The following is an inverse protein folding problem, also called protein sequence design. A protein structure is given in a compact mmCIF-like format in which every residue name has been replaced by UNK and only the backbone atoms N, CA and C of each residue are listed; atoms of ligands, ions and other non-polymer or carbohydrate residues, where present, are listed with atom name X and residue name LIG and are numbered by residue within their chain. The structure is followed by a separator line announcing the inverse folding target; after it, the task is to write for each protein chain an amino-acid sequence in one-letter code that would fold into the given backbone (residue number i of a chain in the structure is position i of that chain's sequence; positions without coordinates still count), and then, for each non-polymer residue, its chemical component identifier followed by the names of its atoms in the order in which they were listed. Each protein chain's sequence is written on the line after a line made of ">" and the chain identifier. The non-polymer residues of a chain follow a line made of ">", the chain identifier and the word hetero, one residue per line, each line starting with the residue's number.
data_IF_080588585937
#
_entry.id   IF_080588585937
#
_cell.length_a   1.000
_cell.length_b   1.000
_cell.length_c   1.000
_cell.angle_alpha   90.00
_cell.angle_beta   90.00
_cell.angle_gamma   90.00
#
_symmetry.space_group_name_H-M   'P 1'
#
loop_
_entity.id
_entity.type
_entity.pdbx_description
1 polymer ?
#
# COMPACT_ATOMS: atom_id res chain seq x y z
N UNK A 1 0.74 -11.97 -39.08
CA UNK A 1 1.61 -12.72 -37.17
C UNK A 1 -0.19 -12.31 -36.57
N UNK A 2 -1.27 -12.97 -36.10
CA UNK A 2 -2.32 -12.27 -35.66
C UNK A 2 -1.45 -11.72 -34.45
N UNK A 3 -2.26 -10.51 -34.05
CA UNK A 3 -2.07 -9.79 -32.44
C UNK A 3 -2.35 -10.81 -31.57
N UNK A 4 -1.13 -11.31 -30.76
CA UNK A 4 -1.56 -12.35 -29.20
C UNK A 4 -1.92 -11.32 -29.03
N UNK A 5 -3.60 -11.65 -27.92
CA UNK A 5 -3.88 -10.80 -27.13
C UNK A 5 -3.05 -10.53 -25.74
N UNK A 6 -3.38 -9.32 -25.16
CA UNK A 6 -2.13 -9.11 -23.78
C UNK A 6 -2.52 -10.31 -22.41
N UNK A 7 -1.87 -10.55 -22.07
CA UNK A 7 -2.29 -11.42 -20.96
C UNK A 7 -3.00 -10.19 -19.82
N UNK A 8 -4.10 -11.32 -19.25
CA UNK A 8 -4.50 -10.59 -18.23
C UNK A 8 -3.79 -10.64 -17.04
N UNK A 9 -4.02 -9.53 -16.21
CA UNK A 9 -3.54 -8.89 -15.13
C UNK A 9 -4.60 -8.82 -14.04
N UNK A 10 -4.52 -9.39 -12.95
CA UNK A 10 -6.11 -9.41 -11.96
C UNK A 10 -5.31 -8.53 -11.07
N UNK A 11 -6.25 -7.45 -10.64
CA UNK A 11 -5.92 -6.44 -9.33
C UNK A 11 -6.48 -6.94 -8.68
N UNK A 12 -6.93 -7.91 -7.37
CA UNK A 12 -7.12 -7.92 -6.70
C UNK A 12 -7.11 -6.58 -5.29
N UNK A 13 -8.45 -5.98 -5.03
CA UNK A 13 -8.26 -4.89 -4.09
C UNK A 13 -9.36 -4.89 -3.18
N UNK A 14 -9.41 -4.04 -2.49
CA UNK A 14 -10.24 -3.59 -0.90
C UNK A 14 -9.64 -4.22 -0.17
N UNK A 15 -10.48 -3.76 1.13
CA UNK A 15 -10.16 -3.03 2.39
C UNK A 15 -9.10 -4.43 3.29
N UNK A 16 -8.56 -3.74 4.21
CA UNK A 16 -7.59 -4.84 5.02
C UNK A 16 -8.87 -5.59 5.62
N UNK A 17 -8.06 -6.98 6.28
CA UNK A 17 -9.19 -7.80 6.56
C UNK A 17 -10.02 -8.64 5.63
N UNK A 18 -10.51 -8.36 4.72
CA UNK A 18 -11.52 -8.43 3.29
C UNK A 18 -11.05 -9.68 2.75
N UNK A 19 -9.98 -10.45 3.45
CA UNK A 19 -9.95 -11.84 2.89
C UNK A 19 -8.86 -11.78 1.50
N UNK A 20 -8.42 -10.68 1.13
CA UNK A 20 -7.93 -10.68 -0.45
C UNK A 20 -6.83 -11.38 -0.16
N UNK A 21 -5.88 -11.94 0.76
CA UNK A 21 -4.76 -12.97 0.54
C UNK A 21 -5.51 -14.18 0.47
N UNK A 22 -5.84 -14.80 1.10
CA UNK A 22 -6.77 -16.00 1.24
C UNK A 22 -7.19 -16.32 -0.50
N UNK A 23 -8.15 -15.39 -0.59
CA UNK A 23 -8.84 -15.31 -2.08
C UNK A 23 -7.52 -15.26 -3.49
N UNK A 24 -6.21 -14.52 -2.74
CA UNK A 24 -5.60 -14.67 -4.06
C UNK A 24 -4.57 -15.55 -4.51
N UNK A 25 -4.38 -16.50 -3.24
CA UNK A 25 -3.81 -17.84 -2.53
C UNK A 25 -4.66 -18.92 -3.25
N UNK A 26 -5.99 -18.80 -3.24
CA UNK A 26 -6.60 -19.65 -4.27
C UNK A 26 -6.83 -19.72 -5.85
N UNK A 27 -7.18 -18.17 -5.91
CA UNK A 27 -6.82 -18.05 -7.28
C UNK A 27 -5.65 -18.58 -8.14
N UNK A 28 -4.50 -17.90 -7.58
CA UNK A 28 -3.07 -18.41 -7.81
C UNK A 28 -3.09 -19.81 -8.34
N UNK A 29 -3.22 -20.71 -7.33
CA UNK A 29 -3.27 -22.14 -7.53
C UNK A 29 -4.27 -22.42 -8.32
N UNK A 30 -5.21 -22.43 -8.47
CA UNK A 30 -6.42 -22.47 -9.98
C UNK A 30 -5.72 -22.08 -10.74
N UNK A 31 -5.39 -20.85 -11.27
CA UNK A 31 -4.58 -20.73 -12.70
C UNK A 31 -3.23 -20.82 -13.01
N UNK A 32 -2.75 -21.65 -12.06
CA UNK A 32 -1.50 -21.31 -12.23
C UNK A 32 -0.59 -20.12 -11.69
N UNK A 33 -1.07 -19.38 -11.31
CA UNK A 33 -0.47 -18.07 -11.13
C UNK A 33 0.81 -17.80 -10.33
N UNK A 34 1.11 -16.32 -9.97
CA UNK A 34 1.70 -15.61 -9.52
C UNK A 34 1.64 -14.20 -8.93
N UNK A 35 1.66 -14.19 -7.46
CA UNK A 35 1.26 -13.38 -6.47
C UNK A 35 1.98 -12.31 -6.61
N UNK A 36 1.79 -10.80 -6.68
CA UNK A 36 2.78 -9.42 -6.62
C UNK A 36 1.89 -8.64 -5.13
N UNK A 37 2.35 -8.91 -4.16
CA UNK A 37 2.14 -8.35 -3.07
C UNK A 37 1.93 -6.66 -3.46
N UNK A 38 0.60 -6.11 -3.05
CA UNK A 38 0.68 -4.58 -3.13
C UNK A 38 0.18 -4.06 -1.57
N UNK A 39 1.10 -4.52 -0.84
CA UNK A 39 0.97 -3.84 0.62
C UNK A 39 2.47 -3.26 0.81
N UNK A 40 2.55 -1.66 1.97
CA UNK A 40 3.42 -1.12 2.19
C UNK A 40 4.11 -1.54 3.45
N UNK A 41 3.56 -2.46 4.22
CA UNK A 41 4.36 -3.41 5.26
C UNK A 41 5.18 -4.45 4.92
N UNK A 42 4.69 -5.30 3.87
CA UNK A 42 5.02 -6.38 3.44
C UNK A 42 6.24 -6.72 2.76
N UNK A 43 6.87 -5.24 2.24
CA UNK A 43 8.07 -5.26 1.64
C UNK A 43 9.01 -5.20 2.70
N UNK A 44 8.61 -5.12 3.80
CA UNK A 44 9.53 -4.96 4.90
C UNK A 44 10.24 -6.78 5.68
N UNK A 45 11.27 -6.83 5.59
CA UNK A 45 12.13 -7.96 6.62
C UNK A 45 11.63 -8.27 7.63
N UNK A 46 11.07 -8.85 8.21
CA UNK A 46 10.89 -8.99 9.92
C UNK A 46 9.07 -8.40 10.68
N UNK A 47 9.26 -7.91 9.74
CA UNK A 47 7.61 -7.44 9.73
C UNK A 47 6.41 -8.69 9.53
N UNK A 48 6.36 -9.50 9.68
CA UNK A 48 5.70 -10.96 9.65
C UNK A 48 4.33 -10.43 10.08
N UNK A 49 4.30 -10.83 11.79
CA UNK A 49 2.86 -10.67 12.05
C UNK A 49 2.17 -9.71 11.88
N UNK A 50 2.74 -8.29 11.69
CA UNK A 50 1.52 -6.60 12.24
C UNK A 50 1.25 -6.63 11.04
N UNK A 51 2.27 -7.26 9.44
CA UNK A 51 1.75 -7.27 8.25
C UNK A 51 0.47 -8.14 7.82
N UNK A 52 0.80 -8.92 8.45
CA UNK A 52 -0.19 -10.58 8.34
C UNK A 52 0.65 -11.51 6.66
N UNK A 53 1.80 -10.87 6.55
CA UNK A 53 2.79 -11.70 5.97
C UNK A 53 2.32 -12.79 5.35
N UNK A 54 1.94 -12.95 3.94
CA UNK A 54 1.78 -14.86 3.81
C UNK A 54 2.64 -15.57 4.33
N UNK A 55 2.31 -16.42 4.82
CA UNK A 55 3.23 -17.86 5.94
C UNK A 55 4.30 -18.28 4.28
N UNK A 56 5.32 -18.80 5.52
CA UNK A 56 6.51 -19.59 4.27
C UNK A 56 5.42 -20.73 3.82
N UNK A 57 4.77 -21.00 4.14
CA UNK A 57 4.11 -22.27 3.78
C UNK A 57 3.25 -21.96 2.57
N UNK A 58 2.78 -20.85 2.42
CA UNK A 58 1.35 -19.89 1.39
C UNK A 58 2.43 -19.64 0.28
N UNK A 59 3.91 -19.54 0.42
CA UNK A 59 5.00 -18.78 -0.70
C UNK A 59 5.41 -20.11 -1.09
N UNK A 60 5.61 -21.27 -0.38
CA UNK A 60 6.16 -22.35 -1.15
C UNK A 60 4.67 -22.91 -2.15
N UNK A 61 3.97 -22.82 -1.72
CA UNK A 61 2.67 -23.21 -2.77
C UNK A 61 2.19 -22.07 -3.57
N UNK A 62 2.48 -20.82 -3.60
CA UNK A 62 2.66 -19.75 -4.76
C UNK A 62 3.94 -18.62 -4.67
N UNK A 63 4.76 -18.24 -5.72
CA UNK A 63 5.36 -17.31 -5.83
C UNK A 63 4.79 -16.17 -5.50
N UNK A 64 5.32 -15.30 -4.30
CA UNK A 64 4.84 -13.93 -3.77
C UNK A 64 5.92 -13.03 -4.00
N UNK A 65 5.60 -12.11 -4.76
CA UNK A 65 6.91 -11.33 -4.91
C UNK A 65 6.82 -9.74 -4.37
N UNK A 66 7.41 -8.96 -4.23
CA UNK A 66 7.17 -7.75 -3.69
C UNK A 66 7.49 -7.82 -2.09
N UNK A 67 8.03 -9.35 -1.41
CA UNK A 67 7.34 -9.45 -0.05
C UNK A 67 9.05 -9.85 0.51
N UNK A 68 9.45 -8.93 1.61
CA UNK A 68 10.89 -8.75 2.27
C UNK A 68 11.83 -8.72 0.99
N UNK A 69 11.20 -7.55 0.64
CA UNK A 69 12.83 -6.99 -0.47
C UNK A 69 13.98 -5.84 0.05
N UNK A 70 12.99 -5.26 1.50
CA UNK A 70 14.10 -4.44 1.84
C UNK A 70 14.14 -4.46 3.65
N UNK A 71 15.34 -3.86 3.92
CA UNK A 71 15.31 -4.02 5.09
C UNK A 71 14.49 -2.71 6.12
N UNK A 72 14.07 -2.99 7.80
CA UNK A 72 13.23 -1.85 8.33
C UNK A 72 13.46 -0.95 8.25
N UNK A 73 14.52 -0.17 8.07
CA UNK A 73 15.50 1.04 8.26
C UNK A 73 15.40 1.51 6.70
N UNK A 74 15.42 0.75 5.75
CA UNK A 74 15.97 1.43 3.88
C UNK A 74 14.30 1.96 3.76
N UNK A 75 14.86 2.99 2.95
CA UNK A 75 13.50 3.60 2.55
C UNK A 75 12.89 3.10 1.45
N UNK A 76 10.97 2.69 1.64
CA UNK A 76 10.96 2.09 0.40
C UNK A 76 9.55 3.23 0.08
N UNK A 77 9.10 3.68 -1.04
CA UNK A 77 8.44 4.57 -1.57
C UNK A 77 7.80 4.02 -3.09
N UNK A 78 6.53 4.65 -3.02
CA UNK A 78 5.22 3.98 -3.73
C UNK A 78 6.20 3.82 -6.10
N UNK A 79 7.12 5.18 -5.61
CA UNK A 79 8.28 4.86 -6.83
C UNK A 79 8.60 4.06 -6.84
N UNK A 80 9.36 2.88 -6.03
CA UNK A 80 9.87 2.18 -6.04
C UNK A 80 9.46 1.23 -6.57
N UNK A 81 8.23 1.28 -5.34
CA UNK A 81 7.13 -0.07 -6.01
C UNK A 81 6.76 -0.33 -7.11
N UNK A 82 6.48 0.71 -8.02
CA UNK A 82 5.76 0.95 -9.07
C UNK A 82 6.67 0.41 -10.09
N UNK A 83 8.35 0.60 -9.95
CA UNK A 83 9.26 0.27 -10.71
C UNK A 83 9.69 -1.12 -10.45
N UNK A 84 10.14 -2.14 -9.46
CA UNK A 84 9.95 -2.83 -9.53
C UNK A 84 8.87 -4.24 -8.80
N UNK A 85 7.80 -3.77 -9.28
CA UNK A 85 6.31 -4.24 -9.75
C UNK A 85 6.57 -4.37 -11.30
N UNK A 86 6.69 -3.60 -12.10
CA UNK A 86 6.99 -3.53 -13.31
C UNK A 86 8.26 -4.61 -13.88
N UNK A 87 8.88 -4.03 -13.33
CA UNK A 87 10.32 -5.52 -13.34
C UNK A 87 9.41 -6.92 -13.46
N UNK A 88 8.74 -7.21 -11.60
CA UNK A 88 8.48 -8.21 -11.28
C UNK A 88 7.31 -9.11 -13.01
N UNK A 89 6.41 -7.36 -12.84
CA UNK A 89 5.50 -7.98 -14.09
C UNK A 89 5.73 -8.13 -15.19
N UNK A 90 6.97 -7.59 -15.99
CA UNK A 90 7.21 -8.26 -17.09
C UNK A 90 8.11 -9.82 -17.08
N UNK A 91 9.02 -9.72 -16.05
CA UNK A 91 9.27 -11.80 -16.08
C UNK A 91 8.42 -12.27 -16.02
N UNK A 92 7.12 -12.14 -15.01
CA UNK A 92 6.32 -12.88 -15.07
C UNK A 92 5.44 -13.00 -16.44
N UNK A 93 5.75 -12.22 -17.25
CA UNK A 93 4.81 -12.11 -18.62
C UNK A 93 5.68 -13.03 -19.53
N UNK A 94 7.01 -12.72 -19.21
CA UNK A 94 7.92 -13.59 -20.50
C UNK A 94 7.77 -14.91 -20.03
N UNK A 95 7.75 -15.47 -18.83
CA UNK A 95 7.09 -16.80 -18.30
C UNK A 95 5.97 -17.40 -18.57
N UNK A 96 5.00 -16.34 -19.49
CA UNK A 96 3.66 -17.11 -19.83
C UNK A 96 2.69 -17.30 -18.45
N UNK A 97 3.17 -16.80 -17.31
CA UNK A 97 2.02 -17.08 -15.88
C UNK A 97 1.01 -16.11 -15.95
N UNK A 98 -0.16 -16.65 -15.02
CA UNK A 98 -0.90 -14.77 -14.83
C UNK A 98 -0.79 -14.26 -13.83
N UNK A 99 -0.49 -12.65 -13.49
CA UNK A 99 0.02 -12.30 -13.08
C UNK A 99 -1.32 -12.29 -11.99
N UNK A 100 -1.24 -11.85 -10.81
CA UNK A 100 -1.62 -11.05 -9.77
C UNK A 100 -1.83 -10.43 -8.82
N UNK A 101 -2.24 -9.03 -8.68
CA UNK A 101 -2.20 -8.13 -7.61
C UNK A 101 -2.93 -7.78 -6.53
N UNK A 102 -2.42 -8.58 -5.59
CA UNK A 102 -3.34 -8.54 -4.51
C UNK A 102 -2.14 -7.52 -3.27
N UNK A 103 -3.84 -6.65 -3.08
CA UNK A 103 -3.06 -5.64 -1.81
C UNK A 103 -4.25 -4.63 -1.80
N UNK A 104 -3.68 -3.71 -0.74
CA UNK A 104 -4.74 -2.58 -0.41
C UNK A 104 -4.45 -1.53 -0.43
N UNK A 105 -2.81 -1.06 -1.14
CA UNK A 105 -1.98 0.10 -0.73
C UNK A 105 -2.45 0.85 -2.60
N UNK A 106 -3.86 1.53 -2.28
CA UNK A 106 -3.98 2.44 -3.49
C UNK A 106 -3.25 3.18 -4.28
N UNK A 107 -2.09 4.09 -3.55
CA UNK A 107 -0.92 4.72 -4.14
C UNK A 107 0.09 3.58 -4.59
N UNK A 108 0.16 2.70 -4.04
CA UNK A 108 1.46 1.49 -4.88
C UNK A 108 0.68 0.88 -6.24
N UNK A 109 -0.77 0.63 -6.22
CA UNK A 109 -1.45 0.21 -7.40
C UNK A 109 -1.50 1.33 -8.24
N UNK A 110 -1.68 2.55 -7.74
CA UNK A 110 -1.23 3.71 -8.99
C UNK A 110 -0.16 3.63 -9.68
N UNK A 111 0.89 3.67 -8.51
CA UNK A 111 2.31 3.40 -9.30
C UNK A 111 2.73 2.52 -10.63
N UNK A 112 2.18 1.36 -9.80
CA UNK A 112 2.30 0.28 -10.47
C UNK A 112 1.69 0.26 -12.30
N UNK A 113 0.16 1.07 -11.88
CA UNK A 113 -0.18 0.65 -13.08
C UNK A 113 -0.74 2.21 -13.85
N UNK A 114 -0.38 2.85 -13.55
CA UNK A 114 -0.26 4.64 -14.09
C UNK A 114 0.92 5.32 -14.09
N UNK A 115 1.88 4.79 -13.75
CA UNK A 115 3.33 5.48 -12.71
C UNK A 115 3.13 6.37 -11.80
N UNK A 116 4.17 6.60 -11.37
CA UNK A 116 4.61 7.95 -10.20
C UNK A 116 5.76 9.08 -11.10
N UNK A 117 5.72 9.70 -10.52
CA UNK A 117 6.57 10.82 -10.67
C UNK A 117 7.75 10.08 -9.53
N UNK A 118 8.95 9.76 -9.87
CA UNK A 118 10.14 8.96 -9.43
C UNK A 118 10.21 10.71 -8.31
N UNK A 119 10.64 11.74 -8.38
CA UNK A 119 10.95 12.78 -8.07
C UNK A 119 12.53 13.01 -7.12
N UNK A 120 12.80 13.61 -6.96
CA UNK A 120 13.93 13.72 -5.89
C UNK A 120 14.02 13.43 -4.72
N UNK A 121 15.02 13.00 -4.65
CA UNK A 121 14.99 11.69 -3.11
C UNK A 121 14.26 12.48 -1.88
N UNK A 122 14.41 12.25 -1.03
CA UNK A 122 13.76 12.74 0.64
C UNK A 122 15.02 13.63 1.23
N UNK A 123 14.96 14.61 1.55
CA UNK A 123 15.55 15.64 2.15
C UNK A 123 15.35 16.02 3.65
N UNK A 124 16.11 15.48 4.82
CA UNK A 124 15.75 15.50 6.15
C UNK A 124 15.67 16.96 6.43
N UNK A 125 17.09 17.24 6.15
CA UNK A 125 17.20 18.81 6.75
C UNK A 125 16.24 19.99 6.16
N UNK A 126 15.83 19.95 4.77
CA UNK A 126 14.94 20.87 3.66
C UNK A 126 14.00 20.70 4.73
N UNK A 127 13.38 19.13 4.99
CA UNK A 127 12.07 19.08 5.41
C UNK A 127 12.10 19.66 6.86
N UNK A 128 13.06 19.45 8.46
CA UNK A 128 12.99 20.15 9.11
C UNK A 128 13.17 21.35 8.93
N UNK A 129 13.71 22.25 8.41
CA UNK A 129 13.47 23.65 8.42
C UNK A 129 12.23 24.14 7.79
N UNK A 130 11.10 23.37 6.78
CA UNK A 130 9.77 23.46 6.68
C UNK A 130 9.00 23.67 7.75
N UNK A 131 9.25 22.19 8.13
CA UNK A 131 8.87 21.61 9.65
C UNK A 131 8.55 22.51 10.77
N UNK A 132 9.83 23.09 10.84
CA UNK A 132 10.36 24.14 11.89
C UNK A 132 9.43 25.34 11.61
N UNK A 133 9.40 26.01 10.25
CA UNK A 133 8.60 26.66 10.15
C UNK A 133 7.76 27.17 9.91
N UNK A 134 6.67 25.97 9.67
CA UNK A 134 5.08 25.67 9.90
C UNK A 134 4.96 25.71 11.48
N UNK A 135 6.03 24.62 12.66
CA UNK A 135 5.40 25.41 14.03
C UNK A 135 5.63 26.52 14.20
N UNK A 136 6.56 27.11 14.19
CA UNK A 136 6.75 28.69 14.55
C UNK A 136 5.93 29.63 13.70
N UNK A 137 5.46 29.76 12.50
CA UNK A 137 4.94 30.37 11.98
C UNK A 137 3.24 30.08 11.46
N UNK A 138 2.64 29.08 11.87
CA UNK A 138 1.64 27.97 10.98
C UNK A 138 1.48 27.47 9.81
N UNK A 139 0.54 26.44 9.84
CA UNK A 139 0.76 25.78 8.44
C UNK A 139 0.05 26.79 6.93
N UNK A 140 -0.61 27.71 7.56
CA UNK A 140 -1.33 28.96 6.74
C UNK A 140 0.25 29.56 5.86
N UNK A 141 1.10 29.92 6.66
CA UNK A 141 2.06 30.44 6.20
C UNK A 141 3.58 29.71 5.44
N UNK A 142 3.09 28.38 5.34
CA UNK A 142 3.79 27.26 4.48
C UNK A 142 3.02 27.03 3.20
N UNK A 143 1.66 26.85 3.46
CA UNK A 143 0.72 26.76 2.14
C UNK A 143 1.03 27.97 1.06
N UNK A 144 0.85 29.79 2.06
CA UNK A 144 1.40 30.72 0.85
C UNK A 144 2.59 30.42 0.30
N UNK A 145 3.47 30.02 0.77
CA UNK A 145 5.06 29.78 0.12
C UNK A 145 4.72 29.12 -1.11
N UNK A 146 3.60 27.87 -0.72
CA UNK A 146 3.36 26.92 -2.19
C UNK A 146 3.08 27.27 -3.36
N UNK A 147 1.66 28.65 -2.84
CA UNK A 147 0.71 29.12 -3.83
C UNK A 147 1.62 29.80 -4.14
N UNK A 148 3.05 30.59 -4.03
CA UNK A 148 3.70 31.34 -4.98
C UNK A 148 4.83 30.72 -6.00
N UNK A 149 5.02 29.60 -5.38
CA UNK A 149 5.96 28.59 -6.42
C UNK A 149 5.07 27.52 -7.25
N UNK A 150 4.14 27.15 -6.96
CA UNK A 150 3.25 25.94 -7.43
C UNK A 150 2.17 26.22 -6.68
N UNK A 151 0.86 27.32 -7.45
CA UNK A 151 -0.49 27.41 -7.41
C UNK A 151 -1.46 26.12 -7.81
N UNK A 152 -0.93 25.78 -8.92
CA UNK A 152 -1.57 24.64 -9.14
C UNK A 152 -1.63 23.60 -8.02
N UNK A 153 -0.85 23.17 -7.49
CA UNK A 153 -0.70 22.37 -6.16
C UNK A 153 -1.54 22.76 -5.25
N UNK A 154 -1.45 24.02 -4.88
CA UNK A 154 -1.47 24.94 -3.58
C UNK A 154 -3.30 25.12 -3.65
N UNK A 155 -3.48 25.16 -4.91
CA UNK A 155 -5.37 24.89 -5.16
C UNK A 155 -5.70 23.73 -4.81
N UNK A 156 -4.99 22.47 -4.38
CA UNK A 156 -5.19 20.76 -4.62
C UNK A 156 -5.08 20.35 -2.99
N UNK A 157 -3.94 20.89 -2.43
CA UNK A 157 -3.82 20.67 -1.18
C UNK A 157 -3.86 21.73 -0.56
N UNK A 158 -5.09 20.55 0.64
CA UNK A 158 -5.26 21.83 1.55
C UNK A 158 -4.10 22.17 2.84
N UNK A 159 -4.35 23.07 3.11
CA UNK A 159 -3.18 23.92 4.22
C UNK A 159 -3.00 23.38 5.20
N UNK A 160 -3.75 22.26 5.62
CA UNK A 160 -3.44 21.27 6.93
C UNK A 160 -2.71 19.93 6.36
N UNK A 161 -2.50 19.88 5.12
CA UNK A 161 -1.90 18.92 4.86
C UNK A 161 0.04 19.15 4.55
N UNK A 162 0.30 19.50 5.71
CA UNK A 162 1.39 19.92 5.67
C UNK A 162 2.43 18.54 4.99
N UNK A 163 2.06 17.02 4.94
CA UNK A 163 2.94 16.58 4.28
C UNK A 163 3.06 16.44 3.03
N UNK A 164 1.81 16.86 2.52
CA UNK A 164 1.78 17.51 0.76
C UNK A 164 2.26 18.64 0.81
N UNK A 165 2.08 19.73 1.56
CA UNK A 165 3.02 20.78 0.72
C UNK A 165 4.24 21.10 1.30
N UNK A 166 4.72 20.21 2.31
CA UNK A 166 6.54 20.15 2.41
C UNK A 166 6.74 19.49 1.57
N UNK A 167 6.64 18.40 0.84
CA UNK A 167 6.74 17.53 -0.41
C UNK A 167 6.58 18.12 -1.66
N UNK A 168 5.88 18.99 -1.88
CA UNK A 168 5.59 19.97 -3.48
C UNK A 168 6.72 21.33 -3.16
N UNK A 169 7.08 21.46 -1.60
CA UNK A 169 7.83 22.91 -1.74
C UNK A 169 9.86 21.97 -2.03
N UNK A 170 9.63 20.65 -1.62
CA UNK A 170 10.95 20.43 -1.21
C UNK A 170 11.23 19.54 -2.74
N UNK A 171 10.34 19.09 -3.58
CA UNK A 171 10.50 18.99 -5.12
C UNK A 171 10.79 20.41 -5.98
N UNK A 172 10.41 21.55 -5.71
CA UNK A 172 10.41 22.85 -5.99
C UNK A 172 11.40 23.07 -5.84
N UNK A 173 12.21 23.59 -4.70
CA UNK A 173 13.62 23.41 -4.40
C UNK A 173 14.96 22.63 -4.63
N UNK A 174 14.68 21.02 -4.97
CA UNK A 174 15.72 20.77 -5.17
C UNK A 174 15.74 20.08 -7.19
N UNK A 175 14.50 21.25 -7.46
CA UNK A 175 14.45 20.88 -8.76
C UNK A 175 14.06 21.72 -9.91
N UNK A 176 13.69 23.09 -8.87
CA UNK A 176 13.57 24.21 -9.93
C UNK A 176 12.40 24.25 -10.18
N UNK A 177 11.65 23.22 -10.09
CA UNK A 177 10.31 23.27 -11.29
C UNK A 177 9.10 22.88 -10.23
N UNK A 178 8.17 23.22 -10.27
CA UNK A 178 7.05 22.55 -9.51
C UNK A 178 6.53 21.75 -9.50
N UNK A 179 5.71 20.54 -8.21
CA UNK A 179 5.39 19.20 -8.79
C UNK A 179 4.52 19.34 -9.36
N UNK A 180 3.63 20.39 -9.40
CA UNK A 180 1.96 20.12 -10.49
C UNK A 180 3.16 20.05 -12.14
N UNK A 181 4.01 20.91 -12.64
CA UNK A 181 5.01 21.04 -13.78
C UNK A 181 4.87 19.33 -13.90
N UNK A 182 5.66 18.82 -12.91
CA UNK A 182 5.88 17.04 -13.05
C UNK A 182 5.07 16.37 -13.20
N UNK A 183 3.97 16.57 -12.76
CA UNK A 183 2.56 15.66 -12.78
C UNK A 183 2.22 16.14 -14.09
N UNK A 184 1.77 17.11 -14.62
CA UNK A 184 1.71 17.26 -16.36
C UNK A 184 2.39 16.86 -16.88
N UNK A 185 3.79 16.30 -16.97
CA UNK A 185 4.64 15.89 -17.98
C UNK A 185 3.94 14.58 -18.19
N UNK A 186 3.15 14.00 -16.99
CA UNK A 186 2.48 12.53 -16.90
C UNK A 186 3.36 11.60 -16.83
N UNK A 187 2.91 10.24 -15.74
CA UNK A 187 3.83 9.34 -15.57
C UNK A 187 3.43 7.95 -17.08
N UNK A 188 4.10 7.30 -17.03
CA UNK A 188 3.80 6.51 -18.39
C UNK A 188 3.04 4.79 -17.65
N UNK A 189 1.66 4.65 -18.32
CA UNK A 189 0.73 3.61 -17.82
C UNK A 189 1.84 2.35 -18.03
N UNK A 190 1.37 1.25 -16.91
CA UNK A 190 1.40 0.16 -17.63
C UNK A 190 1.21 -0.70 -18.82
N UNK A 191 1.88 -1.33 -19.84
CA UNK A 191 1.87 -1.82 -21.10
C UNK A 191 1.90 -3.03 -21.01
N UNK A 192 1.25 -3.83 -21.93
CA UNK A 192 1.40 -5.21 -22.70
C UNK A 192 0.77 -6.05 -21.57
N UNK A 193 -0.50 -5.46 -20.51
CA UNK A 193 -1.65 -6.47 -19.80
C UNK A 193 -2.90 -5.88 -20.11
N UNK A 194 -3.84 -6.48 -20.12
CA UNK A 194 -4.98 -6.06 -19.80
C UNK A 194 -5.46 -5.93 -18.29
N UNK A 195 -5.73 -5.10 -17.73
CA UNK A 195 -6.00 -4.91 -16.12
C UNK A 195 -7.17 -4.94 -16.10
N UNK A 196 -7.73 -5.73 -15.22
CA UNK A 196 -9.44 -6.23 -14.21
C UNK A 196 -9.25 -6.24 -13.13
N UNK A 197 -9.57 -5.13 -12.26
CA UNK A 197 -9.87 -4.78 -10.96
C UNK A 197 -11.26 -5.71 -10.23
N UNK A 198 -10.71 -6.56 -9.36
CA UNK A 198 -11.52 -7.44 -8.83
C UNK A 198 -11.54 -6.91 -7.19
N UNK A 199 -12.55 -6.23 -6.65
CA UNK A 199 -12.86 -5.88 -5.80
C UNK A 199 -13.60 -7.00 -4.55
N UNK A 200 -13.19 -6.45 -3.42
CA UNK A 200 -14.12 -7.31 -2.16
C UNK A 200 -14.55 -6.06 -1.23
N UNK A 201 -15.81 -6.33 -1.25
CA UNK A 201 -16.50 -5.03 -0.37
C UNK A 201 -18.08 -5.78 0.70
N UNK A 202 -17.30 -6.61 1.39
CA UNK A 202 -17.82 -7.43 2.41
C UNK A 202 -18.36 -6.22 3.43
N UNK A 203 -19.86 -6.64 4.23
CA UNK A 203 -20.52 -5.85 5.22
C UNK A 203 -20.05 -4.95 6.21
N UNK A 204 -20.34 -3.37 6.36
CA UNK A 204 -19.47 -2.80 7.33
C UNK A 204 -19.18 -3.80 8.71
N UNK A 205 -19.97 -4.71 9.09
CA UNK A 205 -20.41 -5.63 10.32
C UNK A 205 -19.08 -7.04 10.01
N UNK A 206 -19.58 -7.48 9.12
CA UNK A 206 -18.34 -8.60 8.73
C UNK A 206 -16.74 -7.77 8.75
N UNK A 207 -16.90 -6.75 7.75
CA UNK A 207 -15.42 -6.06 8.00
C UNK A 207 -15.29 -5.87 9.31
N UNK A 208 -15.94 -5.51 10.50
CA UNK A 208 -15.77 -5.52 11.95
C UNK A 208 -15.33 -6.54 12.56
N UNK A 209 -16.07 -7.68 12.34
CA UNK A 209 -15.84 -9.16 13.02
C UNK A 209 -14.29 -9.63 12.32
N UNK A 210 -14.04 -9.79 10.98
CA UNK A 210 -13.27 -9.81 10.33
C UNK A 210 -11.57 -8.93 10.79
N UNK A 211 -11.68 -8.16 11.25
CA UNK A 211 -10.74 -6.91 12.09
C UNK A 211 -10.56 -7.02 13.34
N UNK A 212 -11.47 -7.72 13.90
CA UNK A 212 -11.15 -7.78 15.21
C UNK A 212 -10.90 -9.43 15.93
N UNK A 213 -11.15 -10.30 14.87
CA UNK A 213 -10.37 -11.45 15.04
C UNK A 213 -9.52 -11.63 14.57
N UNK A 214 -9.22 -10.47 13.31
CA UNK A 214 -6.84 -10.67 12.82
C UNK A 214 -6.58 -10.07 14.10
N UNK A 215 -7.01 -9.02 14.77
CA UNK A 215 -6.31 -7.77 15.75
C UNK A 215 -5.93 -9.25 16.54
N UNK A 216 -7.21 -9.67 17.26
CA UNK A 216 -6.59 -11.37 18.32
C UNK A 216 -5.73 -12.19 17.98
N UNK A 217 -5.72 -12.59 16.55
CA UNK A 217 -4.83 -13.36 16.24
C UNK A 217 -2.95 -12.43 16.08
N UNK A 218 -2.91 -11.40 15.74
CA UNK A 218 -1.80 -11.08 15.72
C UNK A 218 -1.12 -10.66 16.87
N UNK A 219 -2.12 -10.28 18.22
CA UNK A 219 -2.09 -9.99 19.43
C UNK A 219 -1.34 -11.52 19.90
N UNK A 220 -2.14 -12.75 20.00
CA UNK A 220 -1.48 -13.98 20.19
C UNK A 220 -0.80 -14.59 19.71
N UNK A 221 -0.11 -14.30 18.41
CA UNK A 221 0.50 -14.79 17.53
C UNK A 221 2.47 -14.16 18.05
N UNK A 222 2.23 -13.11 18.88
CA UNK A 222 3.67 -12.27 19.46
C UNK A 222 3.66 -10.75 18.54
N UNK A 223 2.83 -10.08 18.21
CA UNK A 223 2.97 -8.62 17.25
C UNK A 223 3.89 -7.99 18.45
N UNK A 224 3.57 -7.92 20.05
CA UNK A 224 3.78 -6.99 20.97
C UNK A 224 5.68 -7.77 20.84
N UNK A 225 6.07 -8.80 20.93
CA UNK A 225 7.33 -9.69 21.01
C UNK A 225 8.31 -9.10 19.63
N UNK A 226 7.40 -9.55 18.23
CA UNK A 226 7.99 -8.43 17.38
C UNK A 226 8.18 -7.42 17.50
N UNK A 227 7.44 -6.84 17.72
CA UNK A 227 7.55 -5.07 17.62
C UNK A 227 8.79 -4.66 19.09
N UNK A 228 8.74 -5.24 19.96
CA UNK A 228 10.15 -4.96 21.02
C UNK A 228 11.74 -5.37 20.28
N UNK A 229 11.45 -6.63 19.62
CA UNK A 229 12.57 -7.20 18.90
C UNK A 229 13.03 -5.81 17.39
N UNK A 230 12.55 -5.23 16.82
CA UNK A 230 12.42 -4.42 16.14
C UNK A 230 13.23 -3.07 16.38
N UNK A 231 12.54 -2.50 17.74
CA UNK A 231 12.73 -1.65 18.67
C UNK A 231 14.16 -1.70 19.20
N UNK A 232 14.54 -2.96 20.04
CA UNK A 232 15.83 -3.28 20.25
C UNK A 232 16.84 -3.24 18.83
N UNK A 233 16.41 -3.61 17.60
CA UNK A 233 17.60 -3.85 16.51
C UNK A 233 17.61 -1.97 15.86
N UNK A 234 16.45 -1.23 15.64
CA UNK A 234 16.72 -0.52 15.00
C UNK A 234 16.50 0.65 15.37
N UNK A 235 16.07 0.39 16.88
CA UNK A 235 15.22 2.05 17.51
C UNK A 235 13.70 2.21 17.24
N UNK A 236 12.96 3.31 18.29
CA UNK A 236 11.68 3.20 18.36
C UNK A 236 11.50 4.11 17.23
N UNK A 237 12.08 5.06 16.63
CA UNK A 237 11.98 5.47 15.35
C UNK A 237 12.10 5.65 14.22
N UNK A 238 11.91 3.76 13.87
CA UNK A 238 11.95 3.10 12.92
C UNK A 238 10.56 3.78 12.25
N UNK A 239 10.70 3.73 11.24
CA UNK A 239 9.32 4.09 10.54
C UNK A 239 8.05 3.33 10.32
N UNK A 240 8.72 1.74 9.63
CA UNK A 240 7.19 1.05 9.87
C UNK A 240 6.21 0.82 11.09
N UNK A 241 7.55 1.34 11.93
CA UNK A 241 6.81 1.07 13.83
C UNK A 241 5.86 2.03 13.74
N UNK A 242 5.56 3.34 12.73
CA UNK A 242 4.51 4.15 12.65
C UNK A 242 2.98 3.20 12.47
N UNK A 243 2.70 2.55 11.76
CA UNK A 243 2.09 1.65 10.63
C UNK A 243 0.99 1.01 12.22
N UNK A 244 -0.24 1.01 11.84
CA UNK A 244 -1.38 0.75 12.54
C UNK A 244 -0.84 -0.97 13.08
N UNK A 245 -1.09 -1.19 14.34
CA UNK A 245 -0.45 -2.73 14.84
C UNK A 245 0.99 -2.34 15.42
N UNK A 246 1.69 -1.93 14.67
CA UNK A 246 3.31 -1.53 15.41
C UNK A 246 3.30 0.08 16.30
N UNK A 247 2.40 0.32 16.36
CA UNK A 247 2.61 2.14 16.72
C UNK A 247 1.82 1.95 17.92
N UNK A 248 0.71 0.71 18.41
CA UNK A 248 0.20 0.11 19.36
C UNK A 248 0.83 -0.69 20.53
N UNK A 249 1.43 -1.53 19.39
CA UNK A 249 2.19 -2.60 20.26
C UNK A 249 3.74 -1.77 20.72
N UNK A 250 3.82 -1.13 19.55
CA UNK A 250 5.21 0.14 20.53
C UNK A 250 5.01 0.84 21.93
N UNK A 251 3.34 1.25 21.98
CA UNK A 251 3.30 1.76 23.11
C UNK A 251 3.07 0.72 24.15
N UNK A 252 2.45 -0.33 24.26
CA UNK A 252 2.24 -1.36 25.01
C UNK A 252 3.89 -1.71 25.58
N UNK A 253 5.04 -1.76 24.46
CA UNK A 253 6.08 -2.19 24.70
C UNK A 253 6.78 -1.16 25.85
N UNK A 254 6.33 0.25 25.57
CA UNK A 254 7.00 1.67 26.15
C UNK A 254 6.32 1.74 27.68
N UNK A 255 5.14 0.95 28.29
CA UNK A 255 4.05 0.48 29.14
C UNK A 255 3.19 1.59 29.11
N UNK A 256 2.72 2.48 28.24
CA UNK A 256 1.83 3.66 27.82
C UNK A 256 0.41 3.24 27.31
N UNK A 257 0.27 1.60 27.35
CA UNK A 257 -0.89 0.91 26.75
C UNK A 257 -1.46 -0.25 27.36
N UNK A 258 -2.13 -0.96 28.31
CA UNK A 258 -2.19 -2.43 28.36
C UNK A 258 -2.61 -3.11 26.80
N UNK A 259 -2.87 -4.13 26.90
CA UNK A 259 -2.68 -5.36 25.61
C UNK A 259 -4.56 -5.06 25.06
N UNK A 260 -5.12 -4.98 26.13
CA UNK A 260 -6.73 -4.85 25.87
C UNK A 260 -6.70 -3.61 25.65
N UNK A 261 -6.29 -2.54 26.06
CA UNK A 261 -6.37 -0.98 25.19
C UNK A 261 -5.99 -0.93 23.54
N UNK A 262 -4.40 -1.55 23.40
CA UNK A 262 -4.14 -1.17 22.25
C UNK A 262 -4.64 -2.90 21.05
N UNK A 263 -5.60 -3.41 21.46
CA UNK A 263 -6.62 -3.95 20.47
C UNK A 263 -7.40 -3.09 20.43
N UNK A 264 -7.95 -2.59 21.33
CA UNK A 264 -9.62 -1.65 21.09
C UNK A 264 -8.73 -0.26 20.25
N UNK A 265 -7.70 -0.06 20.07
CA UNK A 265 -7.48 1.27 19.46
C UNK A 265 -7.03 0.66 18.13
N UNK A 266 -6.14 -0.79 17.59
CA UNK A 266 -5.86 -1.09 16.45
C UNK A 266 -7.34 -1.31 15.63
N UNK A 267 -8.08 -2.34 16.68
CA UNK A 267 -9.87 -2.15 15.68
C UNK A 267 -9.98 -0.89 15.39
N UNK A 268 -10.10 0.28 15.85
CA UNK A 268 -10.87 1.55 15.84
C UNK A 268 -9.46 2.35 14.61
N UNK A 269 -8.29 1.95 14.63
CA UNK A 269 -7.57 2.40 13.05
C UNK A 269 -8.04 1.71 12.18
N UNK A 270 -7.95 0.44 12.42
CA UNK A 270 -7.95 -0.31 10.89
C UNK A 270 -9.21 -0.12 10.37
N UNK A 271 -10.79 0.15 11.15
CA UNK A 271 -12.01 0.27 10.22
C UNK A 271 -11.78 1.41 9.85
N UNK A 272 -10.77 2.80 10.62
CA UNK A 272 -10.80 4.09 9.55
C UNK A 272 -10.10 3.72 8.52
N UNK A 273 -8.92 3.11 8.86
CA UNK A 273 -7.84 2.76 7.70
C UNK A 273 -8.85 2.06 6.58
N UNK A 274 -9.47 1.58 6.62
CA UNK A 274 -10.30 0.21 5.80
C UNK A 274 -11.53 1.33 4.76
N UNK A 275 -12.58 2.52 5.80
CA UNK A 275 -12.95 3.40 5.41
C UNK A 275 -12.57 4.23 4.09
N UNK A 276 -10.72 4.16 4.45
CA UNK A 276 -10.30 5.44 3.65
C UNK A 276 -9.58 4.48 2.45
N UNK A 277 -9.77 2.96 2.54
CA UNK A 277 -9.12 2.20 1.35
C UNK A 277 -10.99 2.06 0.59
N UNK A 278 -11.43 1.90 1.37
CA UNK A 278 -12.74 1.83 0.30
C UNK A 278 -13.06 3.44 -0.49
N UNK A 279 -12.89 4.79 0.34
CA UNK A 279 -13.11 5.52 -0.77
C UNK A 279 -12.09 5.41 -1.74
N UNK A 280 -10.81 5.57 -1.51
CA UNK A 280 -10.16 5.52 -2.79
C UNK A 280 -10.50 4.73 -3.67
N UNK A 281 -10.58 2.98 -3.79
CA UNK A 281 -10.88 2.24 -4.62
C UNK A 281 -12.44 2.59 -5.24
N UNK A 282 -13.59 3.09 -4.62
CA UNK A 282 -14.58 3.75 -4.94
C UNK A 282 -14.58 4.74 -6.17
N UNK A 283 -13.58 5.25 -6.35
CA UNK A 283 -12.79 6.45 -7.30
C UNK A 283 -12.29 5.67 -8.52
N UNK A 284 -12.08 4.18 -8.64
CA UNK A 284 -11.20 3.20 -9.42
C UNK A 284 -12.51 2.88 -10.24
N UNK A 285 -12.72 3.18 -12.19
CA UNK A 285 -13.54 2.67 -12.54
C UNK A 285 -12.93 1.14 -13.09
N UNK A 286 -14.54 0.81 -13.31
CA UNK A 286 -14.58 -0.82 -13.66
C UNK A 286 -14.23 -1.81 -12.98
N UNK A 287 -14.27 -1.78 -11.38
CA UNK A 287 -13.79 -2.80 -10.52
C UNK A 287 -15.37 -3.43 -9.99
N UNK A 288 -15.09 -4.57 -10.71
CA UNK A 288 -15.75 -5.70 -10.22
C UNK A 288 -16.25 -6.17 -8.87
N UNK A 289 -16.94 -5.31 -8.00
CA UNK A 289 -17.22 -5.70 -6.61
C UNK A 289 -17.78 -6.61 -6.25
N UNK A 290 -17.52 -7.34 -5.55
CA UNK A 290 -17.97 -8.61 -4.99
C UNK A 290 -18.36 -8.54 -3.34
N UNK A 291 -19.68 -9.07 -2.85
CA UNK A 291 -20.10 -9.13 -1.10
C UNK A 291 -18.98 -9.91 -0.77
N UNK A 292 -18.31 -11.37 -1.17
CA UNK A 292 -17.48 -12.66 -0.59
C UNK A 292 -16.68 -12.96 -1.64
N UNK A 293 -15.83 -13.85 -1.49
CA UNK A 293 -15.08 -14.53 -1.99
C UNK A 293 -15.39 -15.42 -2.89
N UNK A 294 -16.40 -16.21 -2.94
CA UNK A 294 -17.16 -17.01 -3.59
C UNK A 294 -17.76 -16.31 -5.04
N UNK A 295 -18.45 -15.27 -4.90
CA UNK A 295 -18.37 -14.78 -6.17
C UNK A 295 -17.26 -13.66 -6.91
N UNK A 296 -16.11 -13.37 -5.96
CA UNK A 296 -15.32 -12.98 -6.68
C UNK A 296 -14.57 -13.90 -7.95
N UNK A 297 -14.07 -15.35 -6.66
CA UNK A 297 -13.63 -16.32 -7.51
C UNK A 297 -14.24 -16.87 -9.03
N UNK A 298 -15.77 -16.94 -8.56
CA UNK A 298 -16.74 -17.16 -9.71
C UNK A 298 -16.20 -16.28 -11.05
N UNK A 299 -15.93 -14.85 -10.88
CA UNK A 299 -15.69 -13.74 -11.81
C UNK A 299 -14.37 -14.01 -12.36
N UNK A 300 -13.10 -13.90 -11.49
CA UNK A 300 -11.73 -14.34 -12.11
C UNK A 300 -12.06 -15.65 -12.77
N UNK A 301 -12.26 -16.85 -12.48
CA UNK A 301 -12.30 -18.00 -13.08
C UNK A 301 -12.66 -17.77 -14.70
N UNK A 302 -13.93 -16.86 -14.75
CA UNK A 302 -14.35 -16.77 -15.89
C UNK A 302 -13.28 -15.57 -16.88
N UNK A 303 -12.64 -14.63 -16.01
CA UNK A 303 -12.28 -14.06 -17.16
C UNK A 303 -11.21 -14.90 -17.25
N UNK A 304 -10.51 -15.51 -16.62
CA UNK A 304 -9.12 -16.51 -16.77
C UNK A 304 -9.53 -17.43 -18.41
N UNK A 305 -10.93 -18.00 -18.01
CA UNK A 305 -11.17 -18.85 -18.80
C UNK A 305 -11.78 -18.03 -20.10
N UNK A 306 -12.10 -16.84 -20.37
CA UNK A 306 -11.89 -15.91 -21.67
C UNK A 306 -10.80 -15.61 -22.10
N UNK A 307 -9.83 -15.93 -21.54
CA UNK A 307 -8.00 -16.00 -22.00
C UNK A 307 -7.10 -17.13 -22.45
N UNK A 308 -7.76 -18.37 -21.39
CA UNK A 308 -7.19 -19.40 -22.04
C UNK A 308 -7.74 -20.25 -23.23
#
# INVERSE_FOLDING_TARGET
>A
MAAVAPPLLTALVGPTAAGKSALGLRLALAQGGEIVSCDSLQVYRGLDVGSAKPTIEERRRVPHHLVDVVDPDEPFSAADYGRRGRETLASIRERGVPPLVVGGTGLYLRALLHGLFEGPSRDDALRGRLEAMAARYGEARLHRRLAQVDPDSAARIEPADRIRVVRALEVFHKTGRPLSGHHRAGAEPLRGFEVRYLGLAPSRDALRTAIEVRTRRMLAEGLVEETRTLIERYGPELRPLQSIGYRQAAAVVRGALRVDEAQRDIVKETMRYAKRQMTWFRHQEQVAWCADAAEAEAIATRWHAERS
#
